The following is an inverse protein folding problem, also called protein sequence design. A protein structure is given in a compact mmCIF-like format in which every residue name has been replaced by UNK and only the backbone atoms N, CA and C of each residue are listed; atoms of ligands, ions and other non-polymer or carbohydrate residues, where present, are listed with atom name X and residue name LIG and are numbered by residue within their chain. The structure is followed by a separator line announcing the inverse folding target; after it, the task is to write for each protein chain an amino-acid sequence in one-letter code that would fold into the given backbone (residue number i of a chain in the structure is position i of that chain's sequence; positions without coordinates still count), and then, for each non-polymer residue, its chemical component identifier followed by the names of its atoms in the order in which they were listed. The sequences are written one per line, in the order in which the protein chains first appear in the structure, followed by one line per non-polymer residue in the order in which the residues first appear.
data_IF_998264177769
#
_entry.id   IF_998264177769
#
_cell.length_a   1.000
_cell.length_b   1.000
_cell.length_c   1.000
_cell.angle_alpha   90.00
_cell.angle_beta   90.00
_cell.angle_gamma   90.00
#
_symmetry.space_group_name_H-M   'P 1'
#
loop_
_entity.id
_entity.type
_entity.pdbx_description
1 polymer ?
#
# COMPACT_ATOMS: atom_id res chain seq x y z
N UNK A 1 -24.11 21.07 12.26
CA UNK A 1 -24.06 20.66 10.84
C UNK A 1 -25.34 19.35 10.10
N UNK A 2 -25.47 20.10 8.85
CA UNK A 2 -26.66 19.41 8.50
C UNK A 2 -26.68 18.28 8.10
N UNK A 3 -27.49 17.08 8.08
CA UNK A 3 -27.63 15.74 8.13
C UNK A 3 -27.50 15.23 6.51
N UNK A 4 -26.08 14.37 6.57
CA UNK A 4 -26.08 13.92 4.92
C UNK A 4 -27.36 13.56 4.25
N UNK A 5 -28.40 12.60 4.96
CA UNK A 5 -29.24 12.18 4.38
C UNK A 5 -30.19 13.28 3.63
N UNK A 6 -30.28 14.56 4.14
CA UNK A 6 -31.09 15.43 3.62
C UNK A 6 -29.94 15.80 2.18
N UNK A 7 -29.22 15.77 1.78
CA UNK A 7 -27.66 16.17 0.60
C UNK A 7 -28.24 14.81 -0.32
N UNK A 8 -28.07 13.37 0.26
CA UNK A 8 -28.82 12.25 -0.72
C UNK A 8 -29.58 12.26 -1.14
N UNK A 9 -30.65 12.73 -0.54
CA UNK A 9 -32.33 12.94 -1.21
C UNK A 9 -32.37 13.89 -2.21
N UNK A 10 -31.96 15.17 -2.17
CA UNK A 10 -31.78 16.12 -3.09
C UNK A 10 -30.84 15.77 -4.27
N UNK A 11 -30.18 14.75 -4.12
CA UNK A 11 -29.21 14.57 -5.43
C UNK A 11 -29.52 13.32 -6.19
N UNK A 12 -30.65 12.50 -5.42
CA UNK A 12 -31.64 11.80 -6.05
C UNK A 12 -32.39 11.99 -7.00
N UNK A 13 -33.10 13.54 -6.40
CA UNK A 13 -34.48 13.99 -6.85
C UNK A 13 -34.23 14.62 -7.96
N UNK A 14 -32.85 15.25 -8.33
CA UNK A 14 -32.11 16.07 -9.49
C UNK A 14 -31.82 15.56 -10.28
N UNK A 15 -31.68 13.61 -10.20
CA UNK A 15 -31.68 12.58 -11.55
C UNK A 15 -29.43 12.56 -11.18
N UNK A 16 -28.88 13.27 -10.38
CA UNK A 16 -27.57 13.29 -9.88
C UNK A 16 -27.20 12.27 -9.09
N UNK A 17 -27.94 11.06 -8.60
CA UNK A 17 -27.62 10.21 -8.14
C UNK A 17 -26.36 9.31 -8.86
N UNK A 18 -25.54 8.93 -8.12
CA UNK A 18 -24.16 8.09 -9.22
C UNK A 18 -25.12 6.60 -9.40
N UNK A 19 -24.80 6.46 -10.77
CA UNK A 19 -25.91 5.14 -11.26
C UNK A 19 -24.95 4.09 -10.57
N UNK A 20 -26.32 2.76 -10.21
CA UNK A 20 -25.45 1.60 -9.37
C UNK A 20 -24.94 0.94 -10.48
N UNK A 21 -23.41 0.64 -10.33
CA UNK A 21 -22.16 0.34 -10.72
C UNK A 21 -22.67 -1.04 -11.78
N UNK A 22 -22.93 -0.96 -13.02
CA UNK A 22 -23.35 -2.02 -14.04
C UNK A 22 -22.03 -2.54 -13.97
N UNK A 23 -22.19 -4.08 -13.36
CA UNK A 23 -20.74 -5.13 -13.54
C UNK A 23 -19.99 -5.73 -14.96
N UNK A 24 -20.54 -4.34 -15.98
CA UNK A 24 -19.77 -4.87 -17.16
C UNK A 24 -18.86 -3.96 -18.14
N UNK A 25 -18.96 -2.84 -17.92
CA UNK A 25 -18.12 -1.53 -18.49
C UNK A 25 -17.67 -0.49 -17.41
N UNK A 26 -16.53 -0.83 -17.18
CA UNK A 26 -15.58 0.19 -16.72
C UNK A 26 -14.13 -0.32 -16.45
N UNK A 27 -13.12 -0.86 -16.53
CA UNK A 27 -11.95 -0.40 -16.24
C UNK A 27 -11.30 -1.41 -15.28
N UNK A 28 -10.26 -1.62 -14.64
CA UNK A 28 -9.87 -2.46 -13.51
C UNK A 28 -10.41 -1.17 -12.34
N UNK A 29 -11.10 -1.75 -11.46
CA UNK A 29 -11.92 -1.08 -10.45
C UNK A 29 -10.00 -1.45 -8.96
N UNK A 30 -9.62 -0.44 -9.29
CA UNK A 30 -8.20 -0.33 -7.69
C UNK A 30 -9.38 0.16 -6.85
N UNK A 31 -9.43 -0.63 -5.54
CA UNK A 31 -9.81 -0.50 -4.18
C UNK A 31 -8.58 -0.47 -3.15
N UNK A 32 -9.01 0.13 -2.48
CA UNK A 32 -8.14 0.07 -1.03
C UNK A 32 -8.43 -0.91 -0.08
N UNK A 33 -7.55 -1.92 -0.09
CA UNK A 33 -7.55 -3.16 0.57
C UNK A 33 -8.12 -3.14 2.06
N UNK A 34 -8.66 -4.31 2.96
CA UNK A 34 -8.76 -4.26 4.43
C UNK A 34 -7.84 -3.83 5.09
N UNK A 35 -7.89 -2.45 5.75
CA UNK A 35 -7.16 -1.62 6.24
C UNK A 35 -7.38 -2.27 8.24
N UNK A 36 -6.14 -2.82 8.46
CA UNK A 36 -6.33 -2.92 10.37
C UNK A 36 -6.70 -2.06 11.10
N UNK A 37 -7.47 -1.68 12.10
CA UNK A 37 -7.92 -0.60 12.82
C UNK A 37 -6.63 -0.13 12.87
N UNK A 38 -7.28 1.59 12.80
CA UNK A 38 -6.30 2.36 13.19
C UNK A 38 -5.88 2.78 14.90
N UNK A 39 -4.24 2.53 15.03
CA UNK A 39 -4.13 2.60 16.44
C UNK A 39 -3.39 4.01 16.87
N UNK A 40 -4.41 4.88 17.60
CA UNK A 40 -4.20 5.96 18.07
C UNK A 40 -2.71 6.44 18.65
N UNK A 41 -2.04 5.22 19.28
CA UNK A 41 -1.08 5.16 20.35
C UNK A 41 -0.60 5.29 18.87
N UNK A 42 0.29 4.92 18.07
CA UNK A 42 1.18 4.72 17.19
C UNK A 42 0.69 5.77 16.04
N UNK A 43 -0.70 6.09 16.19
CA UNK A 43 -0.46 7.51 15.03
C UNK A 43 -0.82 6.87 13.46
N UNK A 44 -1.04 5.80 13.11
CA UNK A 44 -0.81 5.34 11.52
C UNK A 44 -1.81 3.64 11.66
N UNK A 45 -2.43 3.14 10.80
CA UNK A 45 -2.52 1.95 10.42
C UNK A 45 -0.75 1.05 10.40
N UNK A 46 -0.93 -0.54 11.15
CA UNK A 46 0.17 -0.96 10.66
C UNK A 46 0.10 -1.73 9.39
N UNK A 47 -0.51 -1.70 8.68
CA UNK A 47 -0.15 -2.18 7.43
C UNK A 47 -1.27 -1.17 6.51
N UNK A 48 -0.83 -1.51 4.54
CA UNK A 48 -0.84 -0.39 3.98
C UNK A 48 -1.42 -2.11 2.86
N UNK A 49 -2.69 -1.60 2.15
CA UNK A 49 -3.06 -2.75 1.38
C UNK A 49 -3.98 -2.08 0.27
N UNK A 50 -3.45 -2.58 -1.20
CA UNK A 50 -4.31 -2.24 -2.51
C UNK A 50 -5.03 -3.17 -3.23
N UNK A 51 -6.17 -3.45 -3.85
CA UNK A 51 -6.38 -4.80 -4.23
C UNK A 51 -6.98 -4.52 -5.86
N UNK A 52 -6.65 -4.41 -6.95
CA UNK A 52 -7.03 -4.47 -8.09
C UNK A 52 -7.65 -5.51 -8.64
N UNK A 53 -9.32 -5.42 -9.18
CA UNK A 53 -9.98 -6.31 -9.90
C UNK A 53 -9.89 -6.08 -11.29
N UNK A 54 -9.50 -6.75 -12.38
CA UNK A 54 -9.26 -6.87 -13.72
C UNK A 54 -10.29 -7.55 -14.50
N UNK A 55 -11.06 -7.32 -15.42
CA UNK A 55 -12.17 -8.31 -15.97
C UNK A 55 -11.33 -9.12 -17.07
N UNK A 56 -11.52 -10.27 -17.23
CA UNK A 56 -10.49 -11.16 -17.69
C UNK A 56 -9.35 -12.10 -17.17
N UNK A 57 -9.13 -13.09 -17.93
CA UNK A 57 -8.03 -13.77 -17.62
C UNK A 57 -6.57 -13.98 -17.64
N UNK A 58 -5.81 -13.17 -17.43
CA UNK A 58 -4.91 -13.20 -17.49
C UNK A 58 -3.67 -14.32 -17.52
N UNK A 59 -3.14 -14.70 -19.16
CA UNK A 59 -2.56 -16.26 -19.55
C UNK A 59 -0.64 -15.57 -18.23
N UNK A 60 -1.30 -17.39 -17.56
CA UNK A 60 0.23 -17.71 -16.93
C UNK A 60 1.78 -17.01 -17.24
N UNK A 61 1.64 -17.23 -18.89
CA UNK A 61 3.19 -16.93 -19.29
C UNK A 61 3.57 -15.83 -19.63
N UNK A 62 2.43 -14.66 -19.05
CA UNK A 62 2.43 -13.31 -19.15
C UNK A 62 3.12 -12.76 -17.66
N UNK A 63 3.08 -13.36 -16.42
CA UNK A 63 3.34 -13.05 -15.19
C UNK A 63 4.50 -13.06 -15.30
N UNK A 64 5.52 -13.12 -15.85
CA UNK A 64 7.26 -12.87 -15.85
C UNK A 64 6.81 -11.51 -16.01
N UNK A 65 5.97 -10.60 -16.86
CA UNK A 65 5.81 -9.27 -17.07
C UNK A 65 5.42 -8.44 -15.88
N UNK A 66 4.51 -9.06 -14.67
CA UNK A 66 4.30 -8.68 -13.61
C UNK A 66 5.90 -8.44 -12.68
N UNK A 67 6.27 -9.61 -13.05
CA UNK A 67 7.40 -9.99 -11.77
C UNK A 67 8.43 -9.04 -12.04
N UNK A 68 8.85 -8.61 -13.39
CA UNK A 68 9.99 -7.46 -13.77
C UNK A 68 9.12 -6.49 -13.78
N UNK A 69 8.24 -5.84 -13.30
CA UNK A 69 7.21 -4.69 -12.85
C UNK A 69 7.65 -4.45 -11.70
N UNK A 70 7.45 -5.53 -10.87
CA UNK A 70 7.73 -5.29 -9.62
C UNK A 70 9.15 -5.01 -9.10
N UNK A 71 9.88 -5.69 -9.71
CA UNK A 71 10.92 -5.87 -9.15
C UNK A 71 11.88 -4.31 -9.43
N UNK A 72 11.08 -3.67 -10.82
CA UNK A 72 12.10 -2.39 -11.31
C UNK A 72 11.05 -1.33 -10.46
N UNK A 73 10.10 -1.69 -9.78
CA UNK A 73 9.05 -0.86 -9.21
C UNK A 73 10.11 -0.15 -7.50
N UNK A 74 10.12 -1.81 -6.90
CA UNK A 74 10.44 -1.80 -5.77
C UNK A 74 11.91 -1.51 -5.51
N UNK A 75 12.67 -1.76 -6.95
CA UNK A 75 14.21 -2.13 -6.40
C UNK A 75 14.29 -3.27 -5.73
N UNK A 76 13.70 -4.17 -5.67
CA UNK A 76 14.35 -5.90 -4.59
C UNK A 76 13.78 -6.82 -5.68
N UNK A 77 14.56 -7.72 -5.77
CA UNK A 77 14.48 -9.00 -6.81
C UNK A 77 13.32 -10.40 -6.10
N UNK A 78 13.15 -10.12 -4.82
CA UNK A 78 11.92 -10.60 -3.85
C UNK A 78 12.15 -12.28 -4.01
N UNK A 79 11.03 -12.69 -3.72
CA UNK A 79 10.63 -14.20 -3.67
C UNK A 79 9.61 -14.38 -4.28
N UNK A 80 9.65 -15.17 -5.89
CA UNK A 80 8.69 -15.41 -6.54
C UNK A 80 8.20 -17.08 -6.59
N UNK A 81 6.65 -17.03 -6.11
CA UNK A 81 5.63 -18.37 -5.89
C UNK A 81 5.04 -19.01 -7.28
N UNK A 82 4.47 -19.53 -7.48
CA UNK A 82 3.58 -19.66 -8.78
C UNK A 82 2.88 -20.82 -8.57
N UNK A 83 1.91 -21.00 -8.50
CA UNK A 83 1.09 -22.18 -7.70
C UNK A 83 0.06 -22.24 -8.26
N UNK A 84 0.03 -22.69 -10.14
CA UNK A 84 -1.06 -22.56 -11.01
C UNK A 84 -1.24 -21.76 -11.35
N UNK A 85 -2.52 -20.69 -11.50
CA UNK A 85 -3.79 -19.43 -11.87
C UNK A 85 -2.96 -18.81 -10.76
N UNK A 86 -2.10 -18.92 -9.75
CA UNK A 86 -1.94 -17.90 -8.68
C UNK A 86 -0.65 -17.78 -8.86
N UNK A 87 -0.07 -16.11 -8.60
CA UNK A 87 1.38 -15.92 -8.48
C UNK A 87 1.65 -15.12 -7.28
N UNK A 88 2.37 -15.44 -6.14
CA UNK A 88 2.93 -14.68 -4.72
C UNK A 88 4.21 -14.14 -5.05
N UNK A 89 4.62 -13.16 -4.79
CA UNK A 89 5.88 -12.37 -4.89
C UNK A 89 5.94 -11.48 -3.40
N UNK A 90 7.05 -11.54 -2.84
CA UNK A 90 7.28 -11.61 -1.03
C UNK A 90 8.86 -10.63 -1.12
N UNK A 91 8.72 -9.56 -0.98
CA UNK A 91 10.03 -8.65 -0.38
C UNK A 91 10.71 -9.65 -0.13
N UNK A 92 12.51 -9.97 -0.61
CA UNK A 92 13.42 -10.17 0.42
C UNK A 92 13.86 -9.18 1.31
N UNK A 93 13.76 -7.93 1.25
CA UNK A 93 14.11 -6.97 2.45
C UNK A 93 13.50 -7.23 3.57
N UNK A 94 14.62 -7.26 4.52
CA UNK A 94 14.02 -7.16 6.07
C UNK A 94 13.31 -6.19 6.64
N UNK A 95 14.03 -5.30 6.23
CA UNK A 95 13.07 -3.81 7.14
C UNK A 95 12.04 -3.60 5.75
N UNK A 96 11.37 -4.27 5.05
CA UNK A 96 10.28 -3.50 3.73
C UNK A 96 9.84 -4.80 3.41
N UNK A 97 9.02 -5.45 4.07
CA UNK A 97 8.11 -6.49 3.81
C UNK A 97 6.81 -5.96 3.09
N UNK A 98 7.34 -6.09 1.80
CA UNK A 98 5.81 -6.36 0.51
C UNK A 98 5.73 -7.61 0.20
N UNK A 99 4.13 -7.31 0.02
CA UNK A 99 3.40 -9.14 -0.25
C UNK A 99 2.68 -8.85 -1.71
N UNK A 100 2.70 -9.22 -2.70
CA UNK A 100 1.88 -8.96 -3.88
C UNK A 100 1.71 -10.15 -4.09
N UNK A 101 0.38 -10.65 -4.37
CA UNK A 101 -0.67 -12.06 -4.67
C UNK A 101 -1.23 -11.42 -6.08
N UNK A 102 -1.36 -11.81 -7.15
CA UNK A 102 -1.81 -12.30 -8.04
C UNK A 102 -2.79 -13.52 -8.11
N UNK A 103 -4.27 -13.80 -8.70
CA UNK A 103 -5.15 -14.71 -8.52
C UNK A 103 -5.62 -14.79 -10.18
N UNK A 104 -5.74 -15.55 -10.44
CA UNK A 104 -6.80 -15.50 -11.79
C UNK A 104 -7.66 -16.55 -11.33
N UNK A 105 -9.16 -16.06 -11.52
CA UNK A 105 -9.98 -17.07 -11.36
C UNK A 105 -11.21 -16.27 -11.60
N UNK A 106 -12.46 -17.53 -12.20
CA UNK A 106 -13.57 -16.66 -12.29
C UNK A 106 -13.56 -15.73 -13.55
N UNK A 107 -12.84 -16.00 -14.06
CA UNK A 107 -13.15 -14.75 -15.67
C UNK A 107 -12.62 -13.75 -15.37
N UNK A 108 -11.74 -13.49 -13.96
CA UNK A 108 -10.73 -12.00 -13.61
C UNK A 108 -9.83 -12.42 -13.18
N UNK A 109 -9.10 -11.26 -13.19
CA UNK A 109 -7.49 -11.17 -12.21
C UNK A 109 -7.51 -10.50 -11.29
N UNK A 110 -7.37 -10.98 -10.16
CA UNK A 110 -7.07 -10.30 -8.77
C UNK A 110 -6.11 -10.43 -8.19
N UNK A 111 -5.23 -8.66 -7.97
CA UNK A 111 -3.93 -8.13 -7.96
C UNK A 111 -3.99 -7.56 -6.36
N UNK A 112 -3.82 -8.45 -5.20
CA UNK A 112 -3.50 -7.37 -4.18
C UNK A 112 -1.84 -7.46 -4.05
N UNK A 113 -1.47 -5.87 -3.65
CA UNK A 113 -0.56 -5.64 -3.17
C UNK A 113 -0.21 -4.76 -1.92
N UNK A 114 0.43 -5.56 -0.83
CA UNK A 114 0.15 -5.12 0.57
C UNK A 114 1.30 -4.92 1.50
N UNK A 115 1.79 -4.17 2.46
CA UNK A 115 2.62 -4.07 3.25
C UNK A 115 3.12 -3.85 4.51
N UNK A 116 3.49 -4.68 5.45
CA UNK A 116 3.23 -4.52 6.83
C UNK A 116 4.44 -3.55 7.32
N UNK A 117 4.03 -2.83 7.85
CA UNK A 117 4.44 -1.35 8.90
C UNK A 117 4.63 -1.80 10.11
N UNK A 118 4.54 -2.96 10.78
CA UNK A 118 5.33 -2.86 12.09
C UNK A 118 6.70 -2.91 12.37
N UNK A 119 7.51 -3.32 11.50
CA UNK A 119 8.99 -3.30 11.68
C UNK A 119 9.44 -2.08 11.87
N UNK A 120 8.50 -1.34 10.39
CA UNK A 120 9.26 0.12 10.71
C UNK A 120 8.70 0.74 12.00
N UNK A 121 7.64 0.43 11.97
CA UNK A 121 7.12 1.57 13.30
C UNK A 121 7.99 1.12 14.74
N UNK A 122 8.61 -0.32 14.52
CA UNK A 122 9.25 -0.53 15.62
C UNK A 122 10.95 0.05 15.41
N UNK A 123 11.00 0.03 14.79
CA UNK A 123 12.69 0.78 14.24
C UNK A 123 12.33 1.88 14.62
N UNK A 124 11.43 3.05 13.82
CA UNK A 124 11.60 3.94 14.32
C UNK A 124 11.09 4.43 15.76
N UNK A 125 10.18 3.82 16.63
CA UNK A 125 10.03 4.15 17.71
C UNK A 125 11.08 3.61 18.74
N UNK A 126 11.54 2.00 18.41
CA UNK A 126 12.85 1.69 19.09
C UNK A 126 13.81 2.74 18.91
N UNK A 127 13.60 3.06 18.19
CA UNK A 127 15.17 4.01 17.50
C UNK A 127 15.26 5.37 18.32
N UNK A 128 14.09 5.83 17.83
CA UNK A 128 13.68 7.11 18.63
C UNK A 128 13.55 7.39 19.66
N UNK A 129 13.09 6.61 20.72
CA UNK A 129 12.34 6.19 21.81
C UNK A 129 13.88 5.19 22.38
N UNK A 130 14.26 4.51 22.03
CA UNK A 130 15.49 3.44 23.00
C UNK A 130 17.19 4.11 22.64
N UNK A 131 17.14 4.25 21.64
CA UNK A 131 18.49 5.70 21.29
C UNK A 131 18.30 7.15 21.36
N UNK A 132 17.34 7.51 20.98
CA UNK A 132 17.29 9.26 21.33
C UNK A 132 16.32 9.06 23.20
N UNK A 133 15.61 8.82 23.51
CA UNK A 133 15.54 8.95 25.23
C UNK A 133 16.47 8.50 26.18
N UNK A 134 17.06 7.51 26.00
CA UNK A 134 18.66 6.65 26.13
C UNK A 134 19.94 7.72 26.50
N UNK A 135 19.50 7.89 25.12
CA UNK A 135 20.73 9.28 24.50
C UNK A 135 20.74 10.59 25.31
N UNK A 136 19.31 10.79 24.93
CA UNK A 136 19.00 12.18 24.90
C UNK A 136 19.12 12.79 26.46
N UNK A 137 18.20 11.98 27.46
CA UNK A 137 18.10 12.13 28.90
C UNK A 137 19.07 12.33 29.82
N UNK A 138 20.94 11.61 29.60
CA UNK A 138 21.64 12.08 29.81
C UNK A 138 22.32 13.56 30.11
N UNK A 139 21.88 14.28 28.81
CA UNK A 139 22.26 15.54 28.91
C UNK A 139 21.12 16.20 29.73
N UNK A 140 19.97 16.10 29.75
CA UNK A 140 19.63 16.60 30.26
C UNK A 140 19.25 16.25 32.18
N UNK A 141 19.36 14.98 32.61
CA UNK A 141 19.95 14.68 33.78
C UNK A 141 20.71 15.46 34.18
N UNK A 142 22.11 15.76 33.35
CA UNK A 142 23.19 16.65 33.77
C UNK A 142 22.91 18.02 33.91
N UNK A 143 22.03 18.70 33.35
CA UNK A 143 21.79 19.76 33.51
C UNK A 143 20.95 20.07 34.52
N UNK A 144 20.20 19.04 34.74
CA UNK A 144 19.45 19.30 35.72
C UNK A 144 19.70 19.35 36.76
N UNK A 145 20.74 18.36 37.30
CA UNK A 145 22.01 18.42 38.45
C UNK A 145 22.46 19.79 38.71
N UNK A 146 22.86 20.16 37.30
CA UNK A 146 24.13 21.19 37.05
C UNK A 146 23.55 22.46 37.68
N UNK A 147 21.67 22.70 37.99
CA UNK A 147 20.90 23.96 38.11
C UNK A 147 20.21 23.48 39.79
N UNK A 148 19.86 22.31 40.21
CA UNK A 148 19.99 21.89 41.59
C UNK A 148 18.25 21.81 41.52
N UNK A 149 17.70 21.95 40.38
CA UNK A 149 15.93 22.22 40.29
C UNK A 149 15.40 20.65 40.81
N UNK A 150 15.70 19.91 41.36
CA UNK A 150 15.11 18.23 41.09
C UNK A 150 13.91 17.81 40.88
N UNK A 151 12.97 18.46 41.90
CA UNK A 151 11.45 17.98 41.76
C UNK A 151 10.61 18.64 40.91
N UNK A 152 10.67 19.93 41.20
CA UNK A 152 9.51 20.70 40.16
C UNK A 152 9.99 21.27 38.70
N UNK A 153 11.07 20.69 38.19
CA UNK A 153 11.41 21.12 36.75
C UNK A 153 11.39 19.60 35.88
N UNK A 154 11.97 18.70 36.52
CA UNK A 154 12.66 17.27 36.75
C UNK A 154 11.65 16.89 35.24
N UNK A 155 10.31 16.32 36.64
CA UNK A 155 9.22 15.56 35.77
C UNK A 155 8.39 16.35 34.15
N UNK A 156 8.44 17.57 34.19
CA UNK A 156 7.84 18.68 33.03
C UNK A 156 8.81 18.40 31.40
N UNK A 157 10.15 18.74 32.54
CA UNK A 157 11.30 18.31 31.22
C UNK A 157 10.92 16.90 30.71
N UNK A 158 11.19 16.09 31.40
CA UNK A 158 11.25 14.50 30.82
C UNK A 158 9.55 14.83 30.11
N UNK A 159 8.78 15.02 30.48
CA UNK A 159 7.74 14.85 29.71
C UNK A 159 7.70 15.95 28.42
N UNK A 160 8.08 16.72 28.48
CA UNK A 160 8.56 17.67 27.31
C UNK A 160 9.13 16.65 26.14
N UNK A 161 10.68 16.29 26.64
CA UNK A 161 11.35 15.49 26.07
C UNK A 161 10.73 14.26 25.03
N UNK A 162 9.95 13.73 26.10
CA UNK A 162 9.17 12.36 25.71
C UNK A 162 8.02 13.02 24.57
N UNK A 163 7.35 14.22 24.84
CA UNK A 163 5.88 14.43 23.88
C UNK A 163 7.16 14.83 22.44
N UNK A 164 7.98 15.73 22.43
CA UNK A 164 9.16 16.25 21.03
C UNK A 164 9.20 14.79 20.62
N UNK A 165 10.03 13.97 21.10
CA UNK A 165 10.57 12.44 20.87
C UNK A 165 8.99 11.80 19.98
N UNK A 166 8.11 11.58 20.60
CA UNK A 166 6.85 11.22 20.10
C UNK A 166 5.85 11.45 18.79
N UNK A 167 6.28 13.48 18.85
CA UNK A 167 5.96 13.82 17.72
C UNK A 167 6.63 13.86 16.51
N UNK A 168 8.07 13.55 16.94
CA UNK A 168 8.61 13.64 15.88
C UNK A 168 8.86 12.07 14.92
N UNK A 169 8.38 11.16 15.57
CA UNK A 169 8.04 9.80 15.38
C UNK A 169 6.78 9.57 14.76
N UNK A 170 5.35 10.31 14.88
CA UNK A 170 4.44 10.44 14.37
C UNK A 170 4.86 11.12 13.21
N UNK A 171 5.40 12.25 13.05
CA UNK A 171 5.18 12.65 12.12
C UNK A 171 6.16 12.25 11.04
N UNK A 172 7.24 11.53 11.72
CA UNK A 172 8.09 10.56 10.10
C UNK A 172 6.89 9.06 9.79
N UNK A 173 6.41 8.93 10.42
CA UNK A 173 5.62 7.76 10.31
C UNK A 173 4.75 8.35 9.23
N UNK A 174 3.97 9.40 9.60
CA UNK A 174 2.73 9.66 8.56
C UNK A 174 3.69 10.31 7.31
N UNK A 175 4.74 10.74 6.95
CA UNK A 175 5.24 10.85 6.12
C UNK A 175 5.56 9.87 4.91
N UNK A 176 6.59 8.75 5.67
CA UNK A 176 6.85 7.72 5.03
C UNK A 176 5.89 6.76 4.65
N UNK A 177 4.57 6.74 5.89
CA UNK A 177 3.69 6.05 5.33
C UNK A 177 2.74 6.42 3.86
N UNK A 178 2.48 7.64 4.08
CA UNK A 178 2.14 8.06 2.81
C UNK A 178 2.93 8.32 1.34
N UNK A 179 4.26 8.48 1.33
CA UNK A 179 5.69 7.65 0.66
C UNK A 179 4.90 6.41 -0.20
N UNK A 180 4.67 5.73 1.03
CA UNK A 180 4.79 4.43 0.44
C UNK A 180 3.24 4.03 -0.18
N UNK A 181 2.36 4.25 0.65
CA UNK A 181 1.00 4.19 -0.09
C UNK A 181 1.05 4.90 -1.14
N UNK A 182 1.30 5.86 -2.13
CA UNK A 182 1.23 6.50 -3.06
C UNK A 182 1.88 5.30 -4.10
N UNK A 183 3.34 4.92 -3.75
CA UNK A 183 4.22 3.82 -4.67
C UNK A 183 3.09 2.72 -4.81
N UNK A 184 2.68 2.38 -3.81
CA UNK A 184 2.30 0.46 -3.80
C UNK A 184 0.69 0.96 -4.91
N UNK A 185 -0.03 1.86 -4.08
CA UNK A 185 -1.22 2.40 -5.45
C UNK A 185 -0.64 2.83 -6.57
N UNK A 186 0.05 3.58 -7.01
CA UNK A 186 0.58 3.50 -8.60
C UNK A 186 1.14 1.99 -9.16
N UNK A 187 1.90 1.48 -7.93
CA UNK A 187 2.28 -0.08 -8.33
C UNK A 187 1.02 -1.08 -8.64
N UNK A 188 0.42 -0.99 -8.07
CA UNK A 188 -1.04 -1.86 -8.12
C UNK A 188 -1.59 -1.26 -9.43
N UNK A 189 -2.18 -0.23 -9.89
CA UNK A 189 -2.74 0.45 -11.03
C UNK A 189 -1.74 -0.03 -12.20
N UNK A 190 -0.22 0.15 -11.97
CA UNK A 190 0.68 -0.51 -13.33
C UNK A 190 0.47 -2.22 -13.80
N UNK A 191 0.28 -2.72 -12.74
CA UNK A 191 0.23 -4.43 -12.39
C UNK A 191 -1.13 -4.58 -13.53
N UNK A 192 -2.39 -3.67 -12.45
CA UNK A 192 -3.47 -3.95 -13.80
C UNK A 192 -3.80 -3.55 -14.89
N UNK A 193 -2.90 -2.38 -15.11
CA UNK A 193 -2.97 -1.73 -16.93
C UNK A 193 -2.14 -3.19 -17.72
N UNK A 194 -0.55 -3.65 -17.09
CA UNK A 194 -0.36 -4.76 -17.78
C UNK A 194 -0.89 -5.87 -18.04
N UNK A 195 -1.94 -6.36 -17.08
CA UNK A 195 -2.56 -7.33 -17.06
C UNK A 195 -3.57 -7.78 -17.89
N UNK A 196 -4.84 -6.12 -18.34
CA UNK A 196 -5.12 -5.59 -19.01
C UNK A 196 -4.95 -5.96 -20.67
N UNK A 197 -3.65 -5.23 -20.82
CA UNK A 197 -2.87 -5.63 -22.43
C UNK A 197 -2.55 -6.88 -22.70
N UNK A 198 -1.98 -7.48 -21.50
CA UNK A 198 -2.50 -9.31 -21.60
C UNK A 198 -3.07 -10.02 -22.08
N UNK A 199 -4.25 -9.66 -21.17
CA UNK A 199 -5.52 -9.92 -21.21
C UNK A 199 -5.65 -9.56 -23.47
N UNK A 200 -5.70 -8.15 -23.99
CA UNK A 200 -5.81 -7.82 -25.06
C UNK A 200 -5.35 -8.41 -25.87
N UNK A 201 -4.04 -8.93 -25.70
CA UNK A 201 -2.63 -9.35 -26.49
C UNK A 201 -3.58 -11.00 -26.68
N UNK A 202 -4.30 -11.89 -25.86
CA UNK A 202 -4.74 -13.07 -26.12
C UNK A 202 -6.06 -12.87 -26.83
N UNK A 203 -6.86 -11.84 -26.90
CA UNK A 203 -7.92 -11.62 -27.50
C UNK A 203 -7.74 -11.58 -28.96
N UNK A 204 -7.00 -10.98 -29.12
CA UNK A 204 -6.48 -10.82 -30.57
C UNK A 204 -5.78 -11.91 -31.06
N UNK A 205 -5.53 -12.59 -30.74
CA UNK A 205 -4.65 -13.75 -31.37
C UNK A 205 -4.41 -14.39 -33.07
N UNK A 206 -3.60 -14.68 -33.64
CA UNK A 206 -3.43 -14.60 -34.54
C UNK A 206 -4.61 -15.09 -35.98
N UNK A 207 -5.25 -14.39 -36.25
CA UNK A 207 -6.00 -14.14 -37.48
C UNK A 207 -4.99 -14.89 -38.35
N UNK A 208 -5.67 -16.29 -39.06
CA UNK A 208 -5.12 -17.37 -40.25
C UNK A 208 -5.26 -16.41 -41.04
N UNK A 209 -3.71 -16.58 -41.52
CA UNK A 209 -3.15 -16.16 -42.73
C UNK A 209 -3.89 -16.60 -44.12
N UNK A 210 -5.03 -15.63 -44.66
CA UNK A 210 -5.47 -16.29 -45.73
C UNK A 210 -4.95 -17.13 -46.60
N UNK A 211 -4.78 -18.08 -47.50
CA UNK A 211 -4.11 -19.42 -47.85
C UNK A 211 -4.01 -18.41 -49.35
N UNK A 212 -2.65 -17.89 -49.38
CA UNK A 212 -1.47 -17.41 -50.48
C UNK A 212 -2.15 -18.45 -51.66
N UNK A 213 -3.42 -19.36 -51.82
CA UNK A 213 -3.28 -20.24 -53.22
C UNK A 213 -4.43 -19.65 -53.95
N UNK A 214 -4.54 -18.61 -54.45
CA UNK A 214 -5.31 -18.11 -55.69
C UNK A 214 -4.70 -16.44 -55.94
N UNK A 215 -3.46 -16.31 -56.65
CA UNK A 215 -3.24 -15.67 -58.31
C UNK A 215 -2.19 -15.92 -58.91
N UNK A 216 -2.68 -16.95 -59.86
CA UNK A 216 -1.43 -17.53 -61.12
C UNK A 216 -0.52 -18.39 -60.94
#
# INVERSE_FOLDING_TARGET
GIATQFLDRAMAEHGLAPAPDEPGAAGAVVREGIRPPYNWWLGGHASISYEATVPGEMPERDFDLLVDQIRRALNDNGVVSVVGRSLNWTSADKQRKVQISVLVRDGKTTIYVGERLRDLIGALYGGIIGGGSGGSIGPIIAVIESLNLFPLVFAPAILASLGTTFSIARYSLRRVTRSRSAVLQALTERLADQARESIGRRSVGPGVRPDRKALR
#
